data_IF_580556144093
#
_entry.id   IF_580556144093
#
_cell.length_a   1.000
_cell.length_b   1.000
_cell.length_c   1.000
_cell.angle_alpha   90.00
_cell.angle_beta   90.00
_cell.angle_gamma   90.00
#
_symmetry.space_group_name_H-M   'P 1'
#
loop_
_entity.id
_entity.type
_entity.pdbx_description
1 polymer ?
#
# COMPACT_ATOMS: atom_id res chain seq x y z
N UNK A 1 9.54 -2.83 -15.26
CA UNK A 1 7.90 -3.19 -15.98
C UNK A 1 6.50 -2.65 -15.12
N UNK A 2 5.84 -2.21 -15.81
CA UNK A 2 4.56 -1.78 -15.16
C UNK A 2 3.44 -2.60 -15.51
N UNK A 3 2.56 -2.31 -14.70
CA UNK A 3 1.47 -3.37 -14.44
C UNK A 3 0.05 -2.48 -14.02
N UNK A 4 -0.90 -2.80 -14.48
CA UNK A 4 -2.11 -2.08 -14.36
C UNK A 4 -3.22 -3.23 -14.50
N UNK A 5 -3.66 -3.47 -13.11
CA UNK A 5 -5.18 -4.40 -13.29
C UNK A 5 -5.82 -3.64 -12.53
N UNK A 6 -6.69 -2.61 -12.58
CA UNK A 6 -7.52 -2.05 -12.06
C UNK A 6 -8.59 -2.82 -12.29
N UNK A 7 -9.54 -2.53 -11.67
CA UNK A 7 -11.51 -2.69 -11.67
C UNK A 7 -11.80 -4.06 -12.31
N UNK A 8 -11.41 -5.17 -11.93
CA UNK A 8 -10.95 -7.31 -12.29
C UNK A 8 -11.52 -7.64 -11.66
N UNK A 9 -12.26 -6.86 -10.38
CA UNK A 9 -12.87 -8.00 -9.88
C UNK A 9 -11.92 -8.93 -8.75
N UNK A 10 -10.96 -8.89 -8.49
CA UNK A 10 -9.19 -9.66 -7.80
C UNK A 10 -10.01 -9.76 -6.58
N UNK A 11 -10.02 -10.89 -6.03
CA UNK A 11 -10.41 -11.05 -4.66
C UNK A 11 -9.18 -11.62 -3.90
N UNK A 12 -8.23 -11.99 -4.68
CA UNK A 12 -6.79 -12.10 -4.36
C UNK A 12 -5.45 -11.04 -4.61
N UNK A 13 -4.24 -11.08 -4.61
CA UNK A 13 -3.32 -10.76 -5.31
C UNK A 13 -2.81 -12.15 -6.19
N UNK A 14 -2.98 -12.74 -7.80
CA UNK A 14 -2.74 -13.48 -8.33
C UNK A 14 -1.08 -14.16 -8.07
N UNK A 15 -0.82 -15.33 -8.14
CA UNK A 15 0.60 -15.49 -7.29
C UNK A 15 1.53 -15.17 -8.75
N UNK A 16 0.97 -14.97 -10.12
CA UNK A 16 2.12 -15.32 -11.15
C UNK A 16 2.48 -13.76 -11.19
N UNK A 17 1.17 -12.42 -10.78
CA UNK A 17 2.07 -11.74 -10.77
C UNK A 17 3.13 -11.23 -9.62
N UNK A 18 3.06 -11.90 -8.55
CA UNK A 18 4.62 -11.68 -7.59
C UNK A 18 6.00 -12.06 -7.94
N UNK A 19 5.65 -13.29 -8.13
CA UNK A 19 6.86 -13.61 -9.28
C UNK A 19 7.43 -12.79 -10.56
N UNK A 20 6.75 -11.88 -11.32
CA UNK A 20 7.30 -11.10 -11.88
C UNK A 20 8.07 -9.90 -11.73
N UNK A 21 8.90 -9.52 -12.47
CA UNK A 21 9.90 -8.55 -12.46
C UNK A 21 9.28 -7.03 -13.25
N UNK A 22 8.46 -6.35 -11.66
CA UNK A 22 7.38 -5.27 -11.98
C UNK A 22 7.96 -4.34 -11.02
N UNK A 23 8.25 -3.46 -11.49
CA UNK A 23 8.76 -2.29 -11.28
C UNK A 23 7.64 -1.60 -10.66
N UNK A 24 6.16 -1.42 -11.10
CA UNK A 24 5.17 -0.82 -10.88
C UNK A 24 4.14 -1.79 -10.80
N UNK A 25 3.37 -2.11 -9.50
CA UNK A 25 2.05 -2.93 -9.59
C UNK A 25 0.62 -1.73 -9.02
N UNK A 26 -0.46 -1.76 -9.51
CA UNK A 26 -1.44 -1.56 -9.27
C UNK A 26 -2.66 -2.41 -9.49
N UNK A 27 -3.45 -2.29 -8.47
CA UNK A 27 -4.32 -3.37 -8.53
C UNK A 27 -5.45 -3.00 -7.73
N UNK A 28 -5.45 -1.46 -7.85
CA UNK A 28 -6.70 -0.45 -7.33
C UNK A 28 -7.91 -0.88 -7.99
N UNK A 29 -8.81 -0.47 -7.24
CA UNK A 29 -10.25 -0.99 -7.24
C UNK A 29 -10.78 -2.18 -7.62
N UNK A 30 -9.99 -3.21 -6.98
CA UNK A 30 -10.43 -4.22 -7.19
C UNK A 30 -11.25 -4.97 -5.77
N UNK A 31 -11.27 -6.32 -5.48
CA UNK A 31 -12.27 -6.98 -4.24
C UNK A 31 -11.52 -7.63 -3.48
N UNK A 32 -9.84 -7.53 -3.44
CA UNK A 32 -8.87 -8.00 -2.71
C UNK A 32 -8.55 -7.92 -1.20
N UNK A 33 -8.75 -8.73 -0.74
CA UNK A 33 -9.46 -9.18 1.04
C UNK A 33 -7.88 -9.40 1.72
N UNK A 34 -6.95 -10.40 1.03
CA UNK A 34 -5.27 -10.81 0.92
C UNK A 34 -4.52 -10.75 0.15
N UNK A 35 -3.49 -10.38 0.71
CA UNK A 35 -2.45 -9.72 0.51
C UNK A 35 -1.38 -10.78 0.86
N UNK A 36 -1.04 -11.51 -0.26
CA UNK A 36 0.45 -12.52 -0.05
C UNK A 36 1.29 -12.03 0.54
N UNK A 37 2.83 -12.43 1.73
CA UNK A 37 3.31 -11.71 1.76
C UNK A 37 4.87 -12.18 0.89
N UNK A 38 5.02 -12.63 -0.44
CA UNK A 38 5.74 -12.26 -1.37
C UNK A 38 5.81 -11.27 -1.86
N UNK A 39 4.39 -10.58 -2.03
CA UNK A 39 4.48 -8.91 -2.76
C UNK A 39 5.41 -7.70 -2.05
N UNK A 40 5.39 -8.17 -0.44
CA UNK A 40 6.36 -7.52 -0.51
C UNK A 40 8.00 -7.80 0.28
N UNK A 41 8.03 -8.80 -0.43
CA UNK A 41 9.52 -9.11 -0.29
C UNK A 41 10.29 -9.34 -1.75
N UNK A 42 9.08 -9.17 -3.15
CA UNK A 42 9.83 -8.78 -4.03
C UNK A 42 10.92 -7.61 -4.39
N UNK A 43 12.03 -7.91 -4.98
CA UNK A 43 12.87 -6.94 -4.63
C UNK A 43 12.99 -5.86 -5.91
N UNK A 44 12.27 -5.90 -7.34
CA UNK A 44 12.13 -5.36 -8.02
C UNK A 44 10.63 -4.01 -7.73
N UNK A 45 10.03 -4.30 -6.89
CA UNK A 45 9.36 -3.68 -6.68
C UNK A 45 9.57 -1.98 -6.01
N UNK A 46 9.09 -1.00 -6.83
CA UNK A 46 9.00 0.38 -5.98
C UNK A 46 7.84 0.98 -5.88
N UNK A 47 7.19 0.62 -6.49
CA UNK A 47 5.34 0.86 -6.00
C UNK A 47 4.65 0.19 -6.26
N UNK A 48 3.37 0.12 -5.30
CA UNK A 48 2.41 -0.57 -5.11
C UNK A 48 1.49 -0.28 -5.10
N UNK A 49 0.06 0.23 -5.75
CA UNK A 49 -1.32 0.65 -5.07
C UNK A 49 -2.32 -0.26 -5.44
N UNK A 50 -2.80 -0.19 -4.08
CA UNK A 50 -3.91 -1.15 -3.87
C UNK A 50 -5.39 -0.37 -3.29
N UNK A 51 -5.23 0.82 -3.30
CA UNK A 51 -6.83 1.39 -3.30
C UNK A 51 -7.98 0.80 -3.20
N UNK A 52 -8.80 1.30 -2.23
CA UNK A 52 -9.87 1.23 -2.68
C UNK A 52 -10.70 -0.69 -2.72
N UNK A 53 -9.70 -1.13 -2.37
CA UNK A 53 -9.44 -3.05 -1.95
C UNK A 53 -9.99 -2.76 -0.72
N UNK A 54 -10.94 -4.04 -0.44
CA UNK A 54 -11.71 -4.38 1.01
C UNK A 54 -10.60 -4.99 2.10
N UNK A 55 -8.98 -4.62 2.08
CA UNK A 55 -8.15 -4.89 2.96
C UNK A 55 -8.46 -4.61 4.12
N UNK A 56 -8.47 -5.73 4.90
CA UNK A 56 -8.05 -5.24 6.50
C UNK A 56 -6.85 -5.57 7.24
N UNK A 57 -6.03 -6.46 6.67
CA UNK A 57 -4.73 -6.54 7.39
C UNK A 57 -3.28 -7.19 6.13
N UNK A 58 -2.04 -6.36 6.06
CA UNK A 58 -1.13 -6.88 5.63
C UNK A 58 -0.28 -7.63 6.08
N UNK A 59 0.32 -8.70 5.31
CA UNK A 59 0.98 -9.86 5.68
C UNK A 59 1.95 -9.24 6.58
N UNK A 60 3.11 -9.54 7.64
CA UNK A 60 3.58 -9.85 8.27
C UNK A 60 5.06 -10.08 7.58
N UNK A 61 6.48 -9.47 7.67
CA UNK A 61 7.37 -9.72 6.51
C UNK A 61 8.68 -9.43 7.46
N UNK A 62 9.51 -10.42 8.28
CA UNK A 62 10.70 -9.92 8.21
C UNK A 62 10.96 -8.34 7.95
N UNK A 63 11.64 -7.22 8.70
CA UNK A 63 11.89 -5.87 8.25
C UNK A 63 13.28 -6.53 7.56
N UNK A 64 13.94 -6.93 7.52
CA UNK A 64 15.19 -7.37 6.68
C UNK A 64 15.07 -7.96 5.32
N UNK A 65 13.64 -8.51 4.88
CA UNK A 65 13.38 -9.08 3.78
C UNK A 65 12.51 -8.04 3.34
N UNK A 66 11.89 -7.03 3.29
CA UNK A 66 10.68 -6.40 2.65
C UNK A 66 11.70 -5.57 1.78
N UNK A 67 10.62 -5.42 0.78
CA UNK A 67 11.10 -4.57 -0.46
C UNK A 67 11.14 -3.01 0.04
N UNK A 68 11.76 -2.79 -0.63
CA UNK A 68 12.16 -0.88 -0.58
C UNK A 68 11.50 -0.36 -1.57
N UNK A 69 10.27 0.04 -0.80
CA UNK A 69 9.57 0.69 -1.64
C UNK A 69 9.60 1.88 -1.49
N UNK A 70 8.90 3.34 -2.43
CA UNK A 70 9.40 4.46 -2.89
C UNK A 70 7.63 4.83 -2.60
N UNK A 71 6.97 4.28 -3.08
CA UNK A 71 5.76 4.45 -2.60
C UNK A 71 4.66 3.32 -2.77
N UNK A 72 3.77 3.05 -1.68
CA UNK A 72 2.41 2.66 -1.41
C UNK A 72 1.20 3.03 -1.18
N UNK A 73 0.30 2.72 -2.51
CA UNK A 73 -0.97 3.70 -1.81
C UNK A 73 -1.80 2.39 -1.43
N UNK A 74 -2.31 2.75 -0.29
CA UNK A 74 -3.66 1.93 0.57
C UNK A 74 -5.14 2.70 0.37
N UNK A 75 -5.32 3.88 0.41
CA UNK A 75 -6.47 4.34 0.37
C UNK A 75 -7.64 3.70 0.46
N UNK A 76 -8.29 4.14 1.48
CA UNK A 76 -10.00 3.84 0.98
C UNK A 76 -9.82 2.24 1.50
N UNK A 77 -9.02 1.15 1.85
CA UNK A 77 -8.68 0.04 2.37
C UNK A 77 -9.55 0.22 3.87
N UNK A 78 -9.68 -1.08 4.10
CA UNK A 78 -10.18 -1.04 5.98
C UNK A 78 -9.54 -1.66 6.71
N UNK A 79 -7.83 -1.11 6.78
CA UNK A 79 -6.75 -1.09 7.64
C UNK A 79 -6.72 -0.48 8.52
N UNK A 80 -7.03 -1.35 10.07
CA UNK A 80 -7.06 -0.17 11.29
C UNK A 80 -5.59 -0.63 11.79
N UNK A 81 -5.00 -1.10 11.07
CA UNK A 81 -3.63 -1.84 12.31
C UNK A 81 -2.58 -2.00 10.77
N UNK A 82 -1.20 -1.38 11.39
CA UNK A 82 0.05 -1.69 10.31
C UNK A 82 0.71 -2.42 10.63
N UNK A 83 1.59 -3.36 10.04
CA UNK A 83 2.45 -4.34 10.17
C UNK A 83 3.43 -3.67 10.76
N UNK A 84 3.88 -4.88 11.63
CA UNK A 84 5.28 -4.27 12.65
C UNK A 84 6.75 -4.24 11.39
N UNK A 85 6.57 -4.54 10.45
CA UNK A 85 7.35 -3.97 9.57
C UNK A 85 7.62 -2.37 8.75
N UNK A 86 6.44 -2.13 9.11
CA UNK A 86 5.80 -0.56 8.79
C UNK A 86 6.76 0.61 9.73
N UNK A 87 7.93 0.11 9.77
CA UNK A 87 8.44 0.86 11.44
C UNK A 87 8.80 1.90 10.88
N UNK A 88 9.60 2.71 12.00
CA UNK A 88 10.16 4.39 11.85
C UNK A 88 11.10 3.95 10.21
N UNK A 89 11.55 3.05 10.10
CA UNK A 89 12.96 2.82 9.30
C UNK A 89 11.92 2.48 8.02
N UNK A 90 11.22 2.12 7.65
CA UNK A 90 10.19 2.04 6.43
C UNK A 90 9.52 3.39 6.19
N UNK A 91 9.61 3.93 7.27
CA UNK A 91 8.02 5.16 7.22
C UNK A 91 9.16 6.09 7.06
N UNK A 92 10.29 6.29 6.55
CA UNK A 92 11.35 7.85 6.37
C UNK A 92 11.86 7.49 5.06
N UNK A 93 11.58 6.17 4.35
CA UNK A 93 11.98 6.22 2.53
C UNK A 93 10.93 6.02 2.01
N UNK A 94 9.56 5.46 2.42
CA UNK A 94 8.54 5.23 1.43
C UNK A 94 7.37 5.86 1.99
N UNK A 95 6.46 6.34 1.24
CA UNK A 95 5.81 7.24 0.60
C UNK A 95 4.50 6.37 1.11
N UNK A 96 3.29 6.43 2.20
CA UNK A 96 2.61 5.54 2.33
C UNK A 96 1.27 6.64 2.34
N UNK A 97 0.09 5.91 1.60
CA UNK A 97 -0.79 7.04 1.66
C UNK A 97 -2.18 6.26 1.95
N UNK A 98 -2.84 6.47 2.94
CA UNK A 98 -3.73 5.49 4.18
C UNK A 98 -5.15 6.54 4.37
N UNK A 99 -5.41 7.32 3.27
CA UNK A 99 -6.16 8.06 3.62
C UNK A 99 -8.08 7.28 3.26
N UNK A 100 -9.07 7.93 4.49
CA UNK A 100 -10.28 6.97 4.60
C UNK A 100 -9.93 5.40 5.48
N UNK A 101 -8.77 4.97 5.39
CA UNK A 101 -8.80 4.12 6.41
C UNK A 101 -9.02 3.67 7.99
N UNK A 102 -9.86 3.02 8.42
CA UNK A 102 -9.79 2.96 9.80
C UNK A 102 -8.60 3.18 10.97
N UNK A 103 -7.83 3.14 10.47
CA UNK A 103 -6.46 3.30 10.97
C UNK A 103 -6.23 4.95 11.24
N UNK A 104 -6.55 5.66 9.89
CA UNK A 104 -6.22 6.72 10.07
C UNK A 104 -7.56 7.68 10.67
N UNK A 105 -8.54 7.10 10.70
CA UNK A 105 -10.09 7.81 11.70
C UNK A 105 -9.09 7.36 12.94
N UNK A 106 -9.10 6.61 13.40
CA UNK A 106 -8.64 6.61 15.02
C UNK A 106 -7.36 7.31 15.43
N UNK A 107 -6.16 7.51 14.24
CA UNK A 107 -5.07 8.65 14.55
C UNK A 107 -5.83 9.95 14.62
N UNK A 108 -6.80 10.66 14.09
CA UNK A 108 -7.53 11.70 14.29
C UNK A 108 -8.47 11.41 15.44
N UNK A 109 -9.13 10.82 15.76
CA UNK A 109 -9.83 10.33 17.15
C UNK A 109 -8.88 10.60 18.23
N UNK A 110 -8.32 10.51 17.99
CA UNK A 110 -6.75 10.40 18.90
C UNK A 110 -5.79 11.67 19.23
N UNK A 111 -6.75 12.82 18.51
CA UNK A 111 -5.99 14.03 18.18
C UNK A 111 -4.60 13.72 17.76
N UNK A 112 -4.38 13.17 17.31
CA UNK A 112 -2.86 13.17 16.86
C UNK A 112 -2.72 12.97 15.36
N UNK A 113 -2.36 14.28 14.68
CA UNK A 113 -1.98 14.70 13.59
C UNK A 113 -1.12 13.77 13.15
N UNK A 114 -1.86 12.83 11.83
CA UNK A 114 -1.30 12.03 10.96
C UNK A 114 0.28 12.81 10.77
N UNK A 115 0.51 13.96 10.27
CA UNK A 115 1.46 14.58 10.15
C UNK A 115 2.86 14.73 11.11
N UNK A 116 2.12 14.17 12.87
CA UNK A 116 3.45 14.10 13.66
C UNK A 116 4.21 12.77 13.57
N UNK A 117 3.72 11.79 13.10
CA UNK A 117 4.34 10.58 12.76
C UNK A 117 5.00 9.82 11.95
N UNK A 118 5.09 10.90 10.76
CA UNK A 118 6.00 10.93 10.00
C UNK A 118 5.15 11.51 8.41
N UNK A 119 6.41 12.39 7.68
CA UNK A 119 5.88 13.41 6.57
C UNK A 119 5.63 12.44 5.34
N UNK A 120 6.12 10.89 5.37
CA UNK A 120 5.81 9.99 4.40
C UNK A 120 4.63 9.34 4.54
N UNK A 121 4.25 9.49 5.64
CA UNK A 121 2.27 8.73 5.62
C UNK A 121 1.47 9.58 5.89
N UNK A 122 0.65 9.29 5.09
CA UNK A 122 -0.13 10.28 4.37
C UNK A 122 -1.83 10.06 4.72
N UNK A 123 -2.40 10.00 6.11
CA UNK A 123 -3.93 10.28 6.02
C UNK A 123 -4.91 11.17 5.14
N UNK A 124 -4.35 11.78 4.19
CA UNK A 124 -5.06 12.80 3.28
C UNK A 124 -5.33 11.41 1.89
N UNK A 125 -6.81 11.60 1.34
CA UNK A 125 -7.00 11.18 0.06
C UNK A 125 -6.00 11.65 -0.84
N UNK A 126 -5.55 10.13 -1.14
CA UNK A 126 -4.35 10.63 -3.03
C UNK A 126 -5.25 11.11 -4.03
N UNK A 127 -5.79 12.62 -4.41
CA UNK A 127 -6.57 12.73 -5.10
C UNK A 127 -5.40 12.38 -6.46
N UNK A 128 -3.85 12.30 -6.68
CA UNK A 128 -3.40 11.84 -7.81
C UNK A 128 -3.38 10.37 -7.93
N UNK A 129 -4.56 9.54 -7.13
CA UNK A 129 -4.37 8.12 -7.66
C UNK A 129 -5.09 7.88 -9.16
N UNK A 130 -5.74 8.77 -9.58
CA UNK A 130 -6.18 8.55 -11.28
C UNK A 130 -5.22 9.15 -11.89
N UNK A 131 -4.11 9.33 -11.73
CA UNK A 131 -3.12 10.18 -11.95
C UNK A 131 -1.57 9.20 -12.09
N UNK A 132 -2.02 7.85 -11.73
CA UNK A 132 -0.91 6.84 -12.04
C UNK A 132 -0.79 6.73 -13.14
N UNK A 133 -1.54 6.78 -14.28
CA UNK A 133 -1.27 6.54 -15.41
C UNK A 133 -0.66 8.10 -16.36
N UNK A 134 0.01 8.55 -15.59
CA UNK A 134 0.20 10.07 -16.26
C UNK A 134 2.64 9.84 -16.37
N UNK A 135 2.41 8.43 -15.45
CA UNK A 135 3.99 8.56 -15.18
C UNK A 135 4.35 8.03 -16.21
N UNK A 136 3.80 7.26 -17.30
CA UNK A 136 4.14 6.30 -18.56
C UNK A 136 4.58 7.44 -19.65
#
# INVERSE_FOLDING_TARGET
MWLFVEHSDFTTVPDVLVGMDLTYLSLGFNQIQTVPTALFTNPSLTLVAMQGNPISMLPEVPAQNRTALDLLILDSTNLSVLPSWMDHSFLVTTKVYLGNTPYCDALGAANQTAETINHQLLCRKNDDCQRLHKIA
#
